data_IF_560642002131
#
_entry.id   IF_560642002131
#
_cell.length_a   1.000
_cell.length_b   1.000
_cell.length_c   1.000
_cell.angle_alpha   90.00
_cell.angle_beta   90.00
_cell.angle_gamma   90.00
#
_symmetry.space_group_name_H-M   'P 1'
#
loop_
_entity.id
_entity.type
_entity.pdbx_description
1 polymer ?
#
# COMPACT_ATOMS: atom_id res chain seq x y z
N UNK A 1 23.85 -106.68 19.48
CA UNK A 1 23.36 -107.39 17.90
C UNK A 1 21.93 -106.13 17.57
N UNK A 2 21.69 -105.00 17.95
CA UNK A 2 20.85 -104.11 17.91
C UNK A 2 20.61 -103.17 16.89
N UNK A 3 21.52 -103.26 15.65
CA UNK A 3 21.99 -102.21 14.22
C UNK A 3 20.94 -102.54 13.53
N UNK A 4 20.30 -103.70 13.57
CA UNK A 4 19.70 -104.20 12.15
C UNK A 4 18.05 -104.04 12.15
N UNK A 5 17.55 -103.81 13.31
CA UNK A 5 15.90 -103.63 13.25
C UNK A 5 15.18 -101.61 12.77
N UNK A 6 16.24 -101.20 12.89
CA UNK A 6 16.15 -99.12 12.54
C UNK A 6 16.19 -99.67 10.47
N UNK A 7 16.69 -100.20 10.17
CA UNK A 7 16.88 -100.55 8.85
C UNK A 7 15.53 -101.41 8.27
N UNK A 8 14.35 -102.16 8.81
CA UNK A 8 13.20 -102.42 8.36
C UNK A 8 12.10 -101.91 8.27
N UNK A 9 11.96 -100.78 9.29
CA UNK A 9 10.82 -99.87 9.25
C UNK A 9 10.95 -98.72 8.63
N UNK A 10 12.01 -98.53 8.07
CA UNK A 10 12.33 -97.56 6.93
C UNK A 10 11.92 -97.86 5.85
N UNK A 11 11.85 -99.22 5.44
CA UNK A 11 11.13 -99.58 4.02
C UNK A 11 9.59 -99.69 4.06
N UNK A 12 8.87 -100.11 5.31
CA UNK A 12 7.62 -99.90 5.52
C UNK A 12 6.71 -98.68 5.91
N UNK A 13 7.37 -97.92 6.20
CA UNK A 13 7.28 -96.74 6.55
C UNK A 13 7.74 -95.45 5.30
N UNK A 14 8.04 -95.36 4.34
CA UNK A 14 9.18 -94.72 3.69
C UNK A 14 7.41 -93.66 3.44
N UNK A 15 6.54 -94.18 2.96
CA UNK A 15 5.28 -93.61 2.40
C UNK A 15 5.16 -91.90 3.66
N UNK A 16 4.85 -92.61 4.43
CA UNK A 16 4.56 -91.53 5.72
C UNK A 16 5.58 -90.38 5.79
N UNK A 17 7.06 -90.73 5.20
CA UNK A 17 8.04 -89.86 4.90
C UNK A 17 8.01 -88.92 3.63
N UNK A 18 7.74 -89.53 2.74
CA UNK A 18 7.17 -88.89 1.62
C UNK A 18 5.87 -87.99 1.72
N UNK A 19 5.44 -88.01 2.29
CA UNK A 19 3.66 -87.44 2.72
C UNK A 19 4.34 -86.54 3.13
N UNK A 20 4.84 -86.85 4.66
CA UNK A 20 5.50 -85.64 5.31
C UNK A 20 6.04 -84.77 4.63
N UNK A 21 6.91 -84.93 3.85
CA UNK A 21 7.85 -83.81 3.56
C UNK A 21 7.26 -82.83 2.38
N UNK A 22 6.56 -83.80 1.70
CA UNK A 22 5.43 -82.80 0.59
C UNK A 22 4.06 -82.37 1.15
N UNK A 23 3.74 -82.48 2.50
CA UNK A 23 3.01 -81.64 3.37
C UNK A 23 3.81 -80.42 4.02
N UNK A 24 5.02 -80.60 4.61
CA UNK A 24 5.77 -79.79 4.98
C UNK A 24 6.33 -78.74 3.53
N UNK A 25 6.82 -79.17 2.04
CA UNK A 25 6.72 -78.60 1.75
C UNK A 25 5.57 -77.54 1.09
N UNK A 26 4.54 -78.22 1.38
CA UNK A 26 3.48 -77.65 0.42
C UNK A 26 3.01 -76.41 1.80
N UNK A 27 3.08 -76.91 3.03
CA UNK A 27 2.98 -75.83 4.09
C UNK A 27 3.78 -74.48 4.24
N UNK A 28 5.28 -74.94 4.08
CA UNK A 28 6.26 -73.86 3.53
C UNK A 28 5.71 -73.10 2.33
N UNK A 29 6.05 -73.50 1.70
CA UNK A 29 5.17 -72.49 0.34
C UNK A 29 3.93 -72.11 0.53
N UNK A 30 2.72 -72.64 1.40
CA UNK A 30 1.99 -71.85 1.52
C UNK A 30 1.98 -70.67 2.72
N UNK A 31 2.85 -70.73 3.42
CA UNK A 31 3.40 -69.75 4.53
C UNK A 31 4.33 -68.35 4.11
N UNK A 32 5.08 -68.98 2.95
CA UNK A 32 5.92 -68.07 2.08
C UNK A 32 4.47 -67.15 1.21
N UNK A 33 3.71 -67.52 0.85
CA UNK A 33 2.65 -66.17 0.54
C UNK A 33 1.87 -65.58 1.54
N UNK A 34 2.28 -65.18 2.17
CA UNK A 34 2.10 -64.33 2.79
C UNK A 34 2.63 -62.85 2.39
N UNK A 35 1.59 -62.30 1.88
CA UNK A 35 1.88 -61.17 1.23
C UNK A 35 2.90 -59.94 1.35
N UNK A 36 4.07 -60.31 0.98
CA UNK A 36 5.20 -58.97 1.01
C UNK A 36 4.52 -58.13 1.13
N UNK A 37 3.93 -57.20 2.15
CA UNK A 37 4.09 -55.21 1.95
C UNK A 37 4.21 -55.02 1.47
N UNK A 38 3.52 -54.11 0.09
CA UNK A 38 4.06 -53.68 -0.59
C UNK A 38 4.03 -52.13 -0.27
N UNK A 39 5.73 -51.32 -0.69
CA UNK A 39 6.13 -50.14 -0.07
C UNK A 39 5.49 -49.28 -1.35
N UNK A 40 5.16 -47.54 -1.74
CA UNK A 40 5.18 -47.14 -2.65
C UNK A 40 5.65 -45.57 -2.12
N UNK A 41 6.28 -44.72 -2.52
CA UNK A 41 6.28 -43.47 -2.20
C UNK A 41 5.17 -42.50 -2.99
N UNK A 42 4.92 -41.49 -2.38
CA UNK A 42 3.74 -40.76 -3.38
C UNK A 42 4.34 -39.69 -3.15
N UNK A 43 4.46 -38.66 -3.68
CA UNK A 43 5.09 -37.37 -4.20
C UNK A 43 4.20 -36.39 -3.78
N UNK A 44 4.49 -35.38 -3.37
CA UNK A 44 3.92 -33.83 -3.44
C UNK A 44 2.50 -34.04 -2.86
N UNK A 45 2.58 -34.87 -1.22
CA UNK A 45 1.24 -34.82 -0.45
C UNK A 45 1.15 -34.00 0.09
N UNK A 46 0.12 -32.63 0.67
CA UNK A 46 -0.11 -31.15 0.86
C UNK A 46 0.08 -31.87 2.57
N UNK A 47 1.15 -31.18 3.34
CA UNK A 47 1.36 -30.61 4.58
C UNK A 47 0.19 -29.70 5.21
N UNK A 48 -0.65 -29.96 5.88
CA UNK A 48 -1.66 -29.28 6.53
C UNK A 48 -1.51 -28.96 7.96
N UNK A 49 -1.87 -27.98 8.43
CA UNK A 49 -1.75 -27.03 10.05
C UNK A 49 -2.50 -27.87 10.66
N UNK A 50 -2.56 -28.20 11.55
CA UNK A 50 -3.95 -28.04 12.67
C UNK A 50 -3.71 -27.17 14.03
N UNK A 51 -4.74 -27.03 14.68
CA UNK A 51 -4.80 -25.63 15.92
C UNK A 51 -4.28 -24.82 15.48
N UNK A 52 -4.27 -23.92 14.33
CA UNK A 52 -3.60 -22.84 13.76
C UNK A 52 -4.01 -21.68 14.68
N UNK A 53 -5.31 -21.41 15.49
CA UNK A 53 -6.38 -20.55 15.72
C UNK A 53 -5.85 -19.11 15.02
N UNK A 54 -4.95 -18.13 15.95
CA UNK A 54 -4.72 -16.77 15.27
C UNK A 54 -3.30 -17.12 14.81
N UNK A 55 -2.65 -18.20 14.68
CA UNK A 55 -1.12 -18.12 14.21
C UNK A 55 -1.06 -18.15 13.07
N UNK A 56 -0.38 -17.74 12.05
CA UNK A 56 -0.10 -17.66 11.08
C UNK A 56 1.40 -18.46 10.91
N UNK A 57 1.67 -18.96 9.90
CA UNK A 57 2.80 -19.97 9.74
C UNK A 57 3.40 -20.33 8.31
N UNK A 58 4.70 -19.81 8.72
CA UNK A 58 5.57 -19.63 7.39
C UNK A 58 6.72 -20.83 7.18
N UNK A 59 6.75 -21.64 5.96
CA UNK A 59 6.22 -21.18 4.90
C UNK A 59 4.40 -21.83 4.93
N UNK A 60 3.10 -20.98 4.11
CA UNK A 60 2.08 -21.44 4.53
C UNK A 60 1.51 -22.89 3.79
N UNK A 61 2.02 -22.78 2.32
CA UNK A 61 2.38 -24.20 1.72
C UNK A 61 3.82 -24.90 1.27
N UNK A 62 3.42 -26.28 1.34
CA UNK A 62 4.77 -27.36 1.53
C UNK A 62 4.06 -28.29 0.99
N UNK A 63 4.74 -29.49 0.15
CA UNK A 63 4.46 -30.06 -0.25
C UNK A 63 5.63 -31.46 0.47
N UNK A 64 5.27 -32.46 1.03
CA UNK A 64 6.27 -34.05 1.37
C UNK A 64 5.87 -34.81 0.68
N UNK A 65 7.17 -35.94 0.63
CA UNK A 65 6.97 -37.08 0.07
C UNK A 65 6.84 -37.94 1.31
N UNK A 66 5.66 -38.96 0.98
CA UNK A 66 5.08 -40.09 1.43
C UNK A 66 5.10 -41.18 1.18
N UNK A 67 6.30 -42.15 1.99
CA UNK A 67 6.23 -43.43 1.95
C UNK A 67 5.32 -44.28 2.73
N UNK A 68 4.41 -44.96 1.96
CA UNK A 68 3.13 -46.14 2.66
C UNK A 68 3.46 -47.28 2.02
N UNK A 69 3.10 -48.11 3.16
CA UNK A 69 3.55 -49.91 2.98
C UNK A 69 2.30 -50.55 3.78
N UNK A 70 1.57 -51.58 3.09
CA UNK A 70 0.74 -52.11 3.65
C UNK A 70 -0.14 -53.39 2.38
N UNK A 71 -1.22 -53.61 2.64
CA UNK A 71 -1.92 -55.05 1.54
C UNK A 71 -1.32 -54.18 -0.23
N UNK A 72 -1.26 -55.31 -0.58
CA UNK A 72 -0.77 -54.91 -2.45
C UNK A 72 -2.44 -54.03 -3.02
N UNK A 73 -3.37 -54.48 -2.68
CA UNK A 73 -4.29 -54.08 -3.18
C UNK A 73 -4.96 -53.19 -2.88
N UNK A 74 -4.15 -52.30 -1.58
CA UNK A 74 -4.71 -51.62 -0.86
C UNK A 74 -3.69 -50.52 -1.84
N UNK A 75 -2.28 -50.14 -1.65
CA UNK A 75 -1.73 -49.43 -2.06
C UNK A 75 -1.23 -49.17 -3.53
N UNK A 76 -1.91 -50.08 -4.61
CA UNK A 76 -1.57 -50.06 -5.51
C UNK A 76 -2.88 -49.21 -6.09
N UNK A 77 -3.96 -48.54 -5.64
CA UNK A 77 -4.86 -48.00 -5.58
C UNK A 77 -4.93 -46.65 -5.21
N UNK A 78 -3.78 -46.59 -3.95
CA UNK A 78 -3.84 -45.24 -3.56
C UNK A 78 -2.87 -44.28 -4.33
N UNK A 79 -3.64 -43.15 -3.91
CA UNK A 79 -3.03 -41.62 -4.80
C UNK A 79 -2.30 -40.92 -3.23
N UNK A 80 -1.92 -39.63 -3.66
CA UNK A 80 -1.62 -38.78 -2.53
C UNK A 80 -2.91 -37.86 -2.01
N UNK A 81 -3.86 -38.10 -2.39
CA UNK A 81 -5.20 -37.34 -2.06
C UNK A 81 -5.31 -38.45 -0.75
N UNK A 82 -5.16 -39.55 -0.52
CA UNK A 82 -6.09 -40.31 0.37
C UNK A 82 -4.87 -40.53 1.43
N UNK A 83 -3.80 -39.92 1.72
CA UNK A 83 -3.06 -39.43 2.44
C UNK A 83 -3.26 -38.25 3.16
N UNK A 84 -3.06 -37.80 3.97
CA UNK A 84 -3.13 -36.81 5.22
C UNK A 84 -1.84 -36.63 5.56
N UNK A 85 -0.84 -35.73 5.54
CA UNK A 85 -0.17 -35.09 6.09
C UNK A 85 0.30 -33.95 7.00
N UNK A 86 -0.05 -34.27 8.21
CA UNK A 86 -0.25 -32.94 9.34
C UNK A 86 0.93 -32.23 10.50
N UNK A 87 0.51 -31.20 11.00
CA UNK A 87 1.33 -31.09 12.26
C UNK A 87 0.65 -30.23 13.01
N UNK A 88 0.87 -30.76 14.32
CA UNK A 88 0.08 -29.68 15.03
C UNK A 88 0.62 -28.58 15.81
N UNK A 89 0.18 -27.11 15.82
CA UNK A 89 0.52 -26.42 16.45
C UNK A 89 0.09 -25.88 17.90
N UNK A 90 -0.84 -26.59 18.66
CA UNK A 90 -1.38 -26.17 19.86
C UNK A 90 -0.20 -26.20 20.56
N UNK A 91 -0.51 -24.87 21.26
CA UNK A 91 0.46 -24.31 22.41
C UNK A 91 1.59 -23.84 21.91
N UNK A 92 2.13 -23.46 20.91
CA UNK A 92 3.11 -23.00 20.32
C UNK A 92 3.17 -21.58 21.14
N UNK A 93 4.12 -20.69 20.70
CA UNK A 93 4.16 -19.75 21.50
C UNK A 93 4.41 -18.46 19.97
N UNK A 94 3.84 -17.70 19.65
CA UNK A 94 4.54 -16.53 18.71
C UNK A 94 5.93 -16.28 18.39
N UNK A 95 5.95 -15.77 17.02
CA UNK A 95 7.40 -15.19 17.22
C UNK A 95 8.69 -16.47 17.19
N UNK A 96 8.38 -17.39 17.17
CA UNK A 96 9.52 -18.47 17.34
C UNK A 96 9.61 -19.70 16.10
N UNK A 97 10.65 -20.00 16.09
CA UNK A 97 10.67 -21.06 14.76
C UNK A 97 10.70 -22.74 15.08
N UNK A 98 10.04 -23.27 14.89
CA UNK A 98 9.93 -24.92 15.70
C UNK A 98 10.26 -25.44 14.68
N UNK A 99 10.93 -27.06 15.30
CA UNK A 99 10.87 -28.04 14.75
C UNK A 99 9.81 -29.28 14.43
N UNK A 100 9.06 -29.44 14.16
CA UNK A 100 7.61 -30.30 14.34
C UNK A 100 8.24 -31.31 13.57
N UNK A 101 7.65 -32.97 14.09
CA UNK A 101 6.97 -33.84 13.45
C UNK A 101 5.79 -33.90 12.56
N UNK A 102 6.10 -34.52 11.31
CA UNK A 102 4.64 -34.80 10.04
C UNK A 102 4.22 -35.22 11.19
N UNK A 103 2.67 -35.83 11.41
CA UNK A 103 1.38 -36.56 11.18
C UNK A 103 1.34 -37.14 9.94
N UNK A 104 1.58 -38.38 10.05
CA UNK A 104 0.83 -39.22 8.48
C UNK A 104 -0.44 -39.94 8.97
N UNK A 105 -1.64 -40.17 8.43
CA UNK A 105 -2.81 -40.66 8.24
C UNK A 105 -3.09 -40.93 6.81
N UNK A 106 -3.39 -42.49 6.50
CA UNK A 106 -3.79 -43.18 5.50
C UNK A 106 -5.82 -42.91 5.68
N UNK A 107 -6.50 -42.40 4.65
CA UNK A 107 -7.65 -42.16 4.59
C UNK A 107 -8.75 -43.07 4.07
N UNK A 108 -7.85 -44.38 3.54
CA UNK A 108 -8.91 -45.41 3.08
C UNK A 108 -8.43 -46.80 3.88
N UNK A 109 -7.29 -47.27 4.79
CA UNK A 109 -6.93 -48.10 6.01
C UNK A 109 -6.39 -47.56 6.51
N UNK A 110 -6.61 -47.10 7.30
CA UNK A 110 -5.88 -46.26 8.59
C UNK A 110 -4.51 -47.32 9.77
N UNK A 111 -5.35 -48.64 9.69
CA UNK A 111 -4.62 -49.39 10.45
C UNK A 111 -3.99 -50.38 10.03
N UNK A 112 -4.10 -50.31 8.91
CA UNK A 112 -3.68 -50.80 7.72
C UNK A 112 -2.60 -51.00 6.77
N UNK A 113 -2.31 -49.83 6.92
CA UNK A 113 -1.22 -48.85 5.97
C UNK A 113 -0.47 -47.87 6.87
N UNK A 114 0.89 -48.55 6.74
CA UNK A 114 1.92 -47.56 7.75
C UNK A 114 2.29 -46.24 6.66
N UNK A 115 2.20 -45.39 7.35
CA UNK A 115 2.41 -44.17 6.60
C UNK A 115 3.95 -43.44 7.23
N UNK A 116 5.04 -43.36 6.58
CA UNK A 116 6.20 -42.60 7.00
C UNK A 116 6.57 -41.40 5.98
N UNK A 117 6.20 -40.14 6.40
CA UNK A 117 6.29 -38.87 5.78
C UNK A 117 7.92 -38.72 5.87
N UNK A 118 8.94 -38.32 4.50
CA UNK A 118 10.27 -37.85 4.33
C UNK A 118 10.00 -36.45 3.64
N UNK A 119 10.26 -35.43 4.47
CA UNK A 119 11.29 -35.90 5.58
C UNK A 119 10.20 -35.59 7.22
N UNK A 120 10.49 -36.01 7.62
CA UNK A 120 9.97 -36.76 9.16
C UNK A 120 10.06 -35.60 10.06
N UNK A 121 10.86 -34.54 9.79
CA UNK A 121 10.61 -33.50 10.87
C UNK A 121 10.47 -32.32 9.53
N UNK A 122 9.62 -30.89 10.15
CA UNK A 122 9.51 -29.54 9.41
C UNK A 122 9.48 -28.57 10.22
N UNK A 123 10.81 -27.79 9.34
CA UNK A 123 10.63 -26.35 10.05
C UNK A 123 10.11 -25.56 9.92
N UNK A 124 8.69 -24.74 11.01
CA UNK A 124 8.11 -23.69 10.84
C UNK A 124 8.43 -22.38 11.30
N UNK A 125 8.39 -21.53 10.62
CA UNK A 125 8.07 -20.20 11.47
C UNK A 125 6.66 -20.12 11.92
N UNK A 126 6.43 -19.41 13.15
CA UNK A 126 4.94 -19.02 13.84
C UNK A 126 5.06 -17.78 13.98
N UNK A 127 4.05 -16.84 13.99
CA UNK A 127 3.55 -15.93 13.70
C UNK A 127 2.24 -15.53 14.73
N UNK A 128 1.95 -14.90 15.39
CA UNK A 128 0.36 -14.06 15.81
C UNK A 128 -0.20 -12.96 14.76
N UNK A 129 -1.12 -13.28 14.52
CA UNK A 129 -1.98 -12.40 13.54
C UNK A 129 -2.31 -11.79 14.47
N UNK A 130 -2.73 -10.61 14.73
CA UNK A 130 -3.19 -9.46 15.64
C UNK A 130 -4.57 -8.79 14.68
N UNK A 131 -5.19 -8.22 15.32
CA UNK A 131 -6.27 -7.56 14.57
C UNK A 131 -6.56 -5.75 15.74
N UNK A 132 -6.23 -4.69 14.54
CA UNK A 132 -6.46 -3.22 15.87
C UNK A 132 -7.17 -2.13 14.93
N UNK A 133 -7.78 -1.68 15.49
CA UNK A 133 -9.44 -0.73 14.76
C UNK A 133 -8.17 0.63 14.53
N UNK A 134 -8.09 1.17 13.15
CA UNK A 134 -7.75 2.38 12.57
C UNK A 134 -8.73 3.34 11.97
N UNK A 135 -8.20 4.79 12.19
CA UNK A 135 -8.75 5.41 11.76
C UNK A 135 -8.56 5.61 10.03
N UNK A 136 -9.69 5.59 9.39
CA UNK A 136 -9.49 5.87 7.88
C UNK A 136 -9.77 7.33 7.64
N UNK A 137 -8.48 7.89 6.71
CA UNK A 137 -8.15 9.50 6.57
C UNK A 137 -8.22 9.10 4.91
N UNK A 138 -8.87 10.67 4.41
CA UNK A 138 -8.85 10.48 3.34
C UNK A 138 -7.42 11.53 2.73
N UNK A 139 -6.69 10.94 1.59
CA UNK A 139 -5.41 11.44 0.96
C UNK A 139 -5.98 12.14 -0.38
N UNK A 140 -5.94 13.01 -0.51
CA UNK A 140 -6.28 14.02 -1.78
C UNK A 140 -4.71 13.55 -2.42
N UNK A 141 -4.42 13.55 -3.65
CA UNK A 141 -3.39 13.07 -4.68
C UNK A 141 -2.93 14.23 -6.02
N UNK A 142 -4.09 14.90 -5.81
CA UNK A 142 -3.95 16.19 -6.33
C UNK A 142 -4.49 17.30 -5.79
N UNK A 143 -3.62 18.67 -6.11
CA UNK A 143 -4.17 19.92 -5.33
C UNK A 143 -5.45 20.60 -6.13
N UNK A 144 -6.28 21.06 -5.58
CA UNK A 144 -7.35 22.34 -6.12
C UNK A 144 -7.03 22.48 -7.66
N UNK A 145 -7.74 23.23 -8.38
CA UNK A 145 -7.56 23.85 -9.43
C UNK A 145 -7.62 25.29 -8.93
N UNK A 146 -6.33 26.13 -9.64
CA UNK A 146 -6.36 27.42 -9.29
C UNK A 146 -8.06 28.16 -9.26
N UNK A 147 -8.73 29.18 -8.16
CA UNK A 147 -9.50 29.71 -7.81
C UNK A 147 -10.79 28.84 -7.12
N UNK A 148 -10.50 27.56 -6.42
CA UNK A 148 -11.42 26.64 -5.95
C UNK A 148 -10.41 25.85 -4.97
N UNK A 149 -11.33 25.17 -4.00
CA UNK A 149 -11.05 25.01 -2.60
C UNK A 149 -11.88 22.95 -2.86
N UNK A 150 -11.28 22.05 -2.57
CA UNK A 150 -12.15 20.99 -2.04
C UNK A 150 -12.85 21.25 -0.65
N UNK A 151 -13.91 20.78 0.12
CA UNK A 151 -14.32 20.50 1.29
C UNK A 151 -14.06 19.32 1.83
N UNK A 152 -13.79 19.52 2.70
CA UNK A 152 -12.79 18.26 3.45
C UNK A 152 -13.69 16.95 3.19
N UNK A 153 -13.12 15.95 2.50
CA UNK A 153 -13.59 14.63 2.24
C UNK A 153 -14.42 13.97 3.78
N UNK A 154 -15.49 13.38 3.23
CA UNK A 154 -16.10 12.88 4.63
C UNK A 154 -16.22 11.07 4.02
N UNK A 155 -15.79 10.38 5.47
CA UNK A 155 -15.64 8.88 4.96
C UNK A 155 -15.95 8.00 5.36
N UNK A 156 -17.03 7.38 5.36
CA UNK A 156 -17.98 6.46 6.30
C UNK A 156 -17.15 4.70 5.26
N UNK A 157 -16.98 3.69 6.10
CA UNK A 157 -16.76 4.34 7.67
C UNK A 157 -15.62 4.89 8.24
N UNK A 158 -15.51 5.80 9.59
CA UNK A 158 -14.67 6.43 9.60
C UNK A 158 -13.38 5.58 10.33
N UNK A 159 -13.72 4.29 10.41
CA UNK A 159 -12.62 3.47 11.06
C UNK A 159 -12.62 1.94 10.40
N UNK A 160 -12.13 2.05 10.13
CA UNK A 160 -11.88 0.00 9.40
C UNK A 160 -10.69 -0.69 10.71
N UNK A 161 -10.83 -2.04 10.65
CA UNK A 161 -10.11 -3.38 10.88
C UNK A 161 -8.68 -3.55 10.38
N UNK A 162 -7.54 -3.78 11.18
CA UNK A 162 -6.92 -4.24 10.38
C UNK A 162 -6.28 -5.33 10.74
N UNK A 163 -6.17 -6.19 9.87
CA UNK A 163 -5.49 -7.38 10.41
C UNK A 163 -4.63 -7.97 9.74
N UNK A 164 -2.97 -8.90 10.95
CA UNK A 164 -2.02 -9.14 9.87
C UNK A 164 -1.37 -9.48 11.17
N UNK A 165 -0.02 -10.24 10.82
CA UNK A 165 1.58 -10.50 11.48
C UNK A 165 1.66 -9.56 12.43
N UNK A 166 1.48 -9.56 13.98
CA UNK A 166 1.90 -8.41 14.67
C UNK A 166 3.15 -7.73 14.45
N UNK A 167 4.55 -8.56 14.01
CA UNK A 167 5.21 -7.38 13.26
C UNK A 167 5.18 -6.29 12.54
N UNK A 168 4.36 -6.67 11.48
CA UNK A 168 3.74 -5.85 10.45
C UNK A 168 2.91 -5.11 10.69
N UNK A 169 1.87 -5.13 11.91
CA UNK A 169 0.74 -4.79 12.20
C UNK A 169 1.35 -3.21 12.89
N UNK A 170 2.50 -3.51 13.81
CA UNK A 170 3.09 -2.55 13.93
C UNK A 170 3.71 -1.30 13.19
N UNK A 171 3.91 -1.76 12.30
CA UNK A 171 4.26 -0.76 11.32
C UNK A 171 3.36 -0.37 10.67
N UNK A 172 1.96 -0.18 11.00
CA UNK A 172 0.85 0.51 10.38
C UNK A 172 0.73 1.37 10.94
N UNK A 173 0.83 2.83 10.63
CA UNK A 173 0.49 4.08 11.17
C UNK A 173 -1.13 4.53 11.38
N UNK A 174 -1.75 4.29 10.12
CA UNK A 174 -3.05 4.44 9.64
C UNK A 174 -3.23 3.55 8.66
N UNK A 175 -5.03 4.36 8.30
CA UNK A 175 -5.08 3.83 7.09
C UNK A 175 -5.62 4.75 6.49
N UNK A 176 -5.79 4.55 5.07
CA UNK A 176 -5.64 6.00 4.15
C UNK A 176 -6.54 5.33 2.77
N UNK A 177 -7.64 6.25 2.18
CA UNK A 177 -7.91 6.47 1.33
C UNK A 177 -7.28 7.28 0.16
N UNK A 178 -7.02 6.76 -1.27
CA UNK A 178 -6.25 7.48 -2.29
C UNK A 178 -7.33 7.78 -2.98
N UNK A 179 -7.75 9.71 -2.82
CA UNK A 179 -9.08 10.18 -3.57
C UNK A 179 -8.16 10.68 -4.72
N UNK A 180 -8.39 10.57 -5.67
CA UNK A 180 -8.66 11.63 -7.12
C UNK A 180 -9.53 12.16 -7.52
N UNK A 181 -9.47 13.43 -7.19
CA UNK A 181 -11.01 14.76 -7.61
C UNK A 181 -9.88 15.53 -8.56
N UNK A 182 -11.01 16.22 -9.64
CA UNK A 182 -10.38 17.06 -10.79
C UNK A 182 -11.52 18.55 -10.12
N UNK A 183 -12.75 18.59 -11.27
CA UNK A 183 -13.41 19.80 -10.96
C UNK A 183 -14.56 19.38 -11.07
N UNK A 184 -14.79 18.15 -10.62
CA UNK A 184 -16.13 17.50 -10.09
C UNK A 184 -16.37 16.98 -8.60
N UNK A 185 -17.51 17.03 -8.08
CA UNK A 185 -18.18 16.40 -6.83
C UNK A 185 -17.42 15.05 -7.33
N UNK A 186 -17.05 14.02 -6.44
CA UNK A 186 -16.75 12.91 -5.87
C UNK A 186 -17.68 12.28 -4.54
N UNK A 187 -18.24 11.28 -5.31
CA UNK A 187 -19.24 10.16 -4.45
C UNK A 187 -19.13 8.68 -4.28
N UNK A 188 -18.16 8.18 -4.31
CA UNK A 188 -18.00 6.87 -4.64
C UNK A 188 -16.77 6.15 -3.32
N UNK A 189 -16.85 4.53 -3.64
CA UNK A 189 -15.94 3.84 -3.08
C UNK A 189 -14.81 3.44 -3.67
N UNK A 190 -13.58 3.83 -2.50
CA UNK A 190 -12.44 3.79 -2.77
C UNK A 190 -11.81 2.87 -1.82
N UNK A 191 -10.51 1.66 -2.68
CA UNK A 191 -9.88 0.67 -1.45
C UNK A 191 -9.28 1.38 -0.59
N UNK A 192 -9.33 1.16 0.88
CA UNK A 192 -8.66 1.57 2.22
C UNK A 192 -7.19 0.54 1.95
N UNK A 193 -6.57 0.94 2.12
CA UNK A 193 -4.65 1.07 2.08
C UNK A 193 -3.93 1.30 3.67
N UNK A 194 -3.14 -0.14 4.03
CA UNK A 194 -2.63 0.24 5.34
C UNK A 194 -1.26 1.03 5.22
N UNK A 195 -0.88 1.67 5.62
CA UNK A 195 0.44 2.66 5.12
C UNK A 195 1.14 2.72 6.75
N UNK A 196 2.60 2.97 6.43
CA UNK A 196 3.40 3.24 7.80
C UNK A 196 3.44 5.06 7.88
N UNK A 197 4.47 5.25 8.89
CA UNK A 197 4.58 6.85 8.93
C UNK A 197 5.17 7.76 7.63
N UNK A 198 5.55 7.09 6.47
CA UNK A 198 6.19 7.66 5.42
C UNK A 198 4.91 7.08 4.28
N UNK A 199 3.88 7.30 4.68
CA UNK A 199 2.67 6.47 3.46
C UNK A 199 2.96 5.52 2.77
N UNK A 200 3.85 5.09 3.34
CA UNK A 200 4.11 3.67 2.14
C UNK A 200 3.53 2.27 2.67
N UNK A 201 2.52 2.09 1.22
CA UNK A 201 1.76 0.61 2.00
C UNK A 201 2.75 -0.41 2.58
N UNK A 202 1.72 -1.11 3.44
CA UNK A 202 2.48 -2.17 4.00
C UNK A 202 2.03 -3.16 3.78
N UNK A 203 2.47 -4.02 3.07
CA UNK A 203 1.67 -5.70 2.38
C UNK A 203 1.86 -6.37 3.35
N UNK A 204 0.62 -7.31 3.77
CA UNK A 204 0.23 -8.48 4.59
C UNK A 204 -0.31 -8.03 5.41
N UNK A 205 -1.03 -6.94 5.17
CA UNK A 205 -2.02 -6.46 6.16
C UNK A 205 -3.34 -6.82 5.22
N UNK A 206 -4.34 -7.04 5.64
CA UNK A 206 -6.09 -7.43 5.30
C UNK A 206 -6.70 -6.46 6.04
N UNK A 207 -7.39 -5.38 5.29
CA UNK A 207 -8.52 -4.72 6.19
C UNK A 207 -9.69 -4.79 5.99
N UNK A 208 -10.58 -4.64 6.88
CA UNK A 208 -12.19 -5.04 6.93
C UNK A 208 -13.04 -3.55 7.33
N UNK A 209 -14.22 -2.97 6.63
CA UNK A 209 -13.84 -3.49 5.24
C UNK A 209 -12.89 -2.84 4.43
N UNK A 210 -12.95 -3.75 3.05
CA UNK A 210 -12.11 -3.03 2.29
C UNK A 210 -12.33 -2.36 1.45
N UNK A 211 -12.91 -1.55 1.59
CA UNK A 211 -13.52 0.08 0.65
C UNK A 211 -14.10 0.82 1.59
N UNK A 212 -13.54 1.59 1.79
CA UNK A 212 -14.88 3.47 2.51
C UNK A 212 -15.13 4.54 1.59
N UNK A 213 -16.44 4.46 1.72
CA UNK A 213 -17.23 5.37 0.44
C UNK A 213 -16.83 7.14 1.05
N UNK A 214 -16.36 7.60 0.29
CA UNK A 214 -15.87 9.27 0.24
C UNK A 214 -16.80 9.82 -0.73
N UNK A 215 -16.94 10.99 -0.21
CA UNK A 215 -17.97 11.95 -0.26
C UNK A 215 -17.27 13.34 -0.06
N UNK A 216 -17.02 14.14 -1.49
CA UNK A 216 -16.19 15.45 -1.23
C UNK A 216 -16.98 16.72 -2.30
N UNK A 217 -16.83 17.55 -1.83
CA UNK A 217 -17.40 18.85 -3.14
C UNK A 217 -16.45 19.80 -3.62
N UNK A 218 -16.26 20.38 -4.87
CA UNK A 218 -15.21 21.20 -5.23
C UNK A 218 -16.86 22.62 -4.75
N UNK A 219 -15.58 23.96 -4.18
CA UNK A 219 -16.37 25.12 -4.37
C UNK A 219 -15.45 26.08 -4.73
N UNK A 220 -15.77 27.70 -5.20
CA UNK A 220 -15.13 28.48 -5.71
C UNK A 220 -14.58 29.14 -4.07
N UNK A 221 -13.07 29.29 -4.25
CA UNK A 221 -12.49 30.12 -3.12
C UNK A 221 -11.81 31.02 -3.64
N UNK A 222 -11.77 32.42 -2.91
CA UNK A 222 -11.49 33.55 -3.31
C UNK A 222 -10.41 33.55 -2.53
N UNK A 223 -9.22 33.84 -3.74
CA UNK A 223 -7.71 33.62 -3.70
C UNK A 223 -7.21 35.18 -3.54
N UNK A 224 -6.33 35.27 -3.21
CA UNK A 224 -5.56 36.71 -2.42
C UNK A 224 -4.38 36.98 -3.11
N UNK A 225 -3.81 38.24 -3.87
CA UNK A 225 -2.74 37.87 -4.66
C UNK A 225 -2.23 39.37 -4.47
N UNK A 226 -0.88 39.91 -4.67
CA UNK A 226 -1.09 41.00 -4.98
C UNK A 226 -0.71 41.91 -6.32
N UNK A 227 -1.09 42.71 -6.34
CA UNK A 227 -0.76 43.28 -8.16
C UNK A 227 -0.07 44.16 -8.55
N UNK A 228 0.45 44.33 -9.60
CA UNK A 228 1.88 45.50 -9.80
C UNK A 228 0.44 46.97 -10.54
N UNK A 229 0.89 48.16 -9.77
CA UNK A 229 0.41 48.82 -10.27
C UNK A 229 0.95 49.11 -11.28
N UNK A 230 0.45 49.59 -12.72
CA UNK A 230 1.34 50.50 -13.44
C UNK A 230 0.10 51.59 -13.92
N UNK A 231 0.70 52.78 -13.92
CA UNK A 231 0.00 53.83 -14.42
C UNK A 231 -0.11 54.35 -15.78
N UNK A 232 -1.59 54.78 -15.88
CA UNK A 232 -1.80 55.15 -17.24
C UNK A 232 -1.65 56.67 -17.25
N UNK A 233 -1.28 57.68 -18.27
CA UNK A 233 -0.96 59.01 -18.47
C UNK A 233 -2.44 59.06 -19.71
N UNK A 234 -2.74 60.50 -19.37
CA UNK A 234 -3.26 61.25 -20.78
C UNK A 234 -3.06 62.62 -20.56
N UNK A 235 -3.50 62.98 -21.78
CA UNK A 235 -2.73 64.10 -22.16
C UNK A 235 -1.56 64.83 -22.18
N UNK A 236 -1.34 66.17 -22.56
CA UNK A 236 0.29 66.28 -22.04
C UNK A 236 0.39 67.74 -21.35
N UNK A 237 1.74 67.66 -20.46
CA UNK A 237 2.05 68.83 -19.65
C UNK A 237 1.91 70.19 -20.49
N UNK A 238 1.94 71.06 -19.48
CA UNK A 238 1.79 72.61 -20.09
C UNK A 238 3.14 72.86 -21.38
N UNK A 239 3.05 73.44 -22.26
CA UNK A 239 3.96 73.45 -23.14
C UNK A 239 5.14 74.43 -22.74
N UNK A 240 6.17 73.78 -22.79
CA UNK A 240 7.61 73.84 -21.80
C UNK A 240 7.89 72.93 -21.24
N UNK A 241 7.14 71.64 -20.46
CA UNK A 241 7.48 71.25 -19.39
C UNK A 241 7.65 69.62 -20.19
N UNK A 242 8.23 68.43 -18.90
CA UNK A 242 8.41 67.02 -19.40
C UNK A 242 8.18 66.39 -18.06
N UNK A 243 7.59 65.27 -18.38
CA UNK A 243 7.63 64.87 -17.20
C UNK A 243 8.86 64.01 -16.91
N UNK A 244 9.40 63.98 -16.05
CA UNK A 244 10.40 63.48 -15.90
C UNK A 244 10.73 62.30 -14.61
N UNK A 245 9.92 61.96 -14.07
CA UNK A 245 9.75 60.94 -12.81
C UNK A 245 7.92 60.71 -12.52
N UNK A 246 7.54 59.51 -12.80
CA UNK A 246 6.05 58.97 -12.34
C UNK A 246 5.74 58.19 -11.41
N UNK A 247 6.09 57.93 -10.07
CA UNK A 247 5.93 57.13 -9.06
C UNK A 247 4.83 57.15 -8.84
N UNK A 248 4.36 55.95 -8.10
CA UNK A 248 2.73 55.59 -7.58
C UNK A 248 2.96 54.84 -6.15
N UNK A 249 2.50 55.06 -5.30
CA UNK A 249 2.63 54.64 -4.56
C UNK A 249 1.04 54.26 -3.36
N UNK A 250 1.08 52.64 -2.62
CA UNK A 250 2.06 51.97 -3.33
C UNK A 250 2.30 51.15 -4.29
N UNK A 251 2.65 50.61 -4.84
CA UNK A 251 3.06 49.68 -5.94
C UNK A 251 2.74 48.62 -6.37
N UNK A 252 2.38 48.26 -5.03
CA UNK A 252 1.87 46.52 -5.46
C UNK A 252 0.24 46.78 -4.15
N UNK A 253 -0.77 46.14 -4.53
CA UNK A 253 -2.14 46.27 -4.35
C UNK A 253 -2.35 45.02 -3.77
N UNK A 254 -3.01 44.91 -3.24
CA UNK A 254 -3.88 43.43 -2.94
C UNK A 254 -5.29 43.30 -3.48
N UNK A 255 -5.12 42.14 -4.09
CA UNK A 255 -6.71 41.98 -5.23
C UNK A 255 -6.97 40.41 -4.16
N UNK A 256 -8.16 40.46 -3.82
CA UNK A 256 -9.06 39.36 -3.32
C UNK A 256 -10.20 39.48 -4.41
N UNK A 257 -10.31 37.82 -5.07
CA UNK A 257 -10.97 37.31 -6.12
C UNK A 257 -11.17 35.71 -6.57
N UNK A 258 -12.01 35.66 -7.73
CA UNK A 258 -12.34 34.19 -8.11
C UNK A 258 -10.94 33.89 -9.27
N UNK A 259 -10.88 32.88 -9.61
CA UNK A 259 -10.27 32.43 -10.61
C UNK A 259 -9.45 33.26 -11.69
N UNK A 260 -10.10 34.57 -11.76
CA UNK A 260 -9.66 36.27 -12.88
C UNK A 260 -8.47 36.60 -12.28
N UNK A 261 -8.66 36.75 -10.93
CA UNK A 261 -7.37 37.55 -9.99
C UNK A 261 -6.53 36.36 -10.61
N UNK A 262 -5.87 34.62 -10.53
CA UNK A 262 -4.82 34.33 -11.19
C UNK A 262 -4.24 34.95 -12.05
N UNK A 263 -4.81 34.74 -13.03
CA UNK A 263 -4.43 34.86 -14.46
C UNK A 263 -4.23 36.35 -14.73
N UNK A 264 -4.64 37.17 -13.71
CA UNK A 264 -4.25 39.08 -13.53
C UNK A 264 -2.54 39.28 -12.67
N UNK A 265 -2.02 39.93 -13.28
CA UNK A 265 -0.98 39.98 -12.93
C UNK A 265 -0.69 41.62 -12.40
N UNK A 266 -1.21 42.45 -13.10
CA UNK A 266 -1.24 43.73 -13.35
C UNK A 266 -2.85 44.72 -12.99
N UNK A 267 -2.66 45.43 -12.49
CA UNK A 267 -3.89 46.69 -12.51
C UNK A 267 -3.12 48.09 -13.00
N UNK A 268 -3.83 48.55 -13.75
CA UNK A 268 -3.88 49.96 -14.21
C UNK A 268 -4.67 50.90 -13.64
N UNK A 269 -4.16 52.28 -13.66
CA UNK A 269 -4.59 53.08 -12.86
C UNK A 269 -5.80 53.84 -13.73
N UNK A 270 -7.02 54.57 -13.48
CA UNK A 270 -7.63 55.18 -14.58
C UNK A 270 -6.25 56.35 -14.93
N UNK A 271 -6.72 57.14 -16.07
CA UNK A 271 -5.51 57.95 -16.73
C UNK A 271 -5.57 59.00 -15.79
N UNK A 272 -4.30 59.48 -15.66
CA UNK A 272 -3.99 60.45 -15.31
C UNK A 272 -3.88 61.41 -15.85
N UNK A 273 -4.30 62.65 -15.96
CA UNK A 273 -4.35 64.05 -16.54
C UNK A 273 -3.46 64.65 -16.47
N UNK A 274 -2.62 65.00 -17.41
CA UNK A 274 -1.35 65.73 -17.31
C UNK A 274 -1.57 66.98 -17.74
N UNK A 275 -3.14 67.42 -18.46
CA UNK A 275 -3.17 68.09 -18.76
C UNK A 275 -2.80 69.93 -18.13
N UNK A 276 -2.02 70.80 -18.23
CA UNK A 276 -2.14 71.86 -17.46
C UNK A 276 -0.74 71.72 -16.08
N UNK A 277 -0.22 70.76 -16.37
CA UNK A 277 0.93 70.77 -15.39
C UNK A 277 2.31 71.30 -15.44
N UNK A 278 2.44 72.10 -14.57
CA UNK A 278 4.14 72.87 -14.57
C UNK A 278 4.79 72.70 -13.42
N UNK A 279 4.07 72.24 -12.01
CA UNK A 279 5.16 72.05 -10.83
C UNK A 279 4.62 70.71 -10.47
N UNK A 280 5.37 70.45 -9.69
CA UNK A 280 5.40 69.22 -9.26
C UNK A 280 4.13 68.58 -8.09
N UNK A 281 3.47 67.65 -8.29
CA UNK A 281 1.82 67.35 -7.78
C UNK A 281 2.08 65.74 -7.39
N UNK A 282 0.59 65.76 -6.43
CA UNK A 282 0.31 64.18 -5.83
C UNK A 282 -0.71 64.40 -6.41
N UNK A 283 -1.31 63.57 -6.69
CA UNK A 283 -2.77 63.34 -7.25
C UNK A 283 -3.25 62.01 -6.70
N UNK A 284 -4.42 61.72 -6.36
CA UNK A 284 -5.00 60.32 -5.66
C UNK A 284 -6.07 59.90 -6.99
N UNK A 285 -5.38 58.64 -7.19
CA UNK A 285 -5.66 57.96 -8.57
C UNK A 285 -6.39 56.66 -8.10
N UNK A 286 -7.76 56.63 -9.16
CA UNK A 286 -8.56 55.27 -8.80
C UNK A 286 -7.71 54.14 -9.55
N UNK A 287 -7.91 53.00 -9.05
CA UNK A 287 -7.12 52.10 -10.13
C UNK A 287 -8.85 51.66 -10.74
N UNK A 288 -8.25 51.03 -12.10
CA UNK A 288 -9.32 50.27 -12.70
C UNK A 288 -9.78 49.68 -12.60
N UNK A 289 -11.11 49.53 -12.37
CA UNK A 289 -12.33 48.37 -11.78
C UNK A 289 -11.83 47.10 -12.52
N UNK A 290 -11.30 45.83 -11.87
CA UNK A 290 -11.70 44.51 -12.38
C UNK A 290 -13.02 43.79 -12.11
N UNK A 291 -13.88 43.61 -12.99
CA UNK A 291 -14.71 42.51 -12.43
C UNK A 291 -14.52 41.30 -11.91
N UNK A 292 -15.10 41.06 -10.50
CA UNK A 292 -14.83 40.25 -9.82
C UNK A 292 -13.57 39.93 -9.15
N UNK A 293 -12.97 41.52 -9.12
CA UNK A 293 -12.03 41.37 -8.09
C UNK A 293 -12.02 42.58 -7.27
N UNK A 294 -11.67 42.87 -5.68
CA UNK A 294 -11.88 43.27 -4.99
C UNK A 294 -10.00 43.95 -4.52
N UNK A 295 -10.22 45.18 -4.81
CA UNK A 295 -8.96 46.03 -4.81
C UNK A 295 -8.50 46.40 -3.77
N UNK A 296 -7.40 46.60 -2.40
CA UNK A 296 -7.07 46.95 -1.37
C UNK A 296 -5.63 47.37 -1.10
N UNK A 297 -5.95 48.89 -1.25
CA UNK A 297 -6.59 49.57 -1.74
C UNK A 297 -7.19 49.37 -2.38
N UNK A 298 -8.03 50.49 -3.18
CA UNK A 298 -8.76 51.01 -4.54
C UNK A 298 -8.33 52.11 -4.75
N UNK A 299 -7.48 52.98 -4.00
CA UNK A 299 -6.54 53.94 -4.65
C UNK A 299 -5.18 53.84 -4.20
N UNK A 300 -4.18 54.69 -5.42
CA UNK A 300 -2.85 55.31 -4.89
C UNK A 300 -2.77 56.25 -5.34
N UNK A 301 -1.77 56.89 -4.57
CA UNK A 301 -0.81 57.95 -4.95
C UNK A 301 0.21 58.27 -5.47
N UNK A 302 0.04 58.88 -6.84
CA UNK A 302 0.39 59.10 -8.33
C UNK A 302 1.83 60.39 -7.58
N UNK A 303 2.99 60.19 -7.95
CA UNK A 303 3.70 61.30 -7.77
C UNK A 303 4.31 61.92 -9.35
N UNK A 304 4.16 63.36 -9.73
CA UNK A 304 4.79 63.60 -11.12
C UNK A 304 5.24 64.83 -10.83
N UNK A 305 6.16 63.97 -11.35
CA UNK A 305 7.84 65.17 -11.53
C UNK A 305 7.92 66.03 -13.16
N UNK A 306 7.52 67.35 -12.82
CA UNK A 306 7.89 68.06 -14.25
C UNK A 306 9.13 69.16 -14.05
N UNK A 307 10.07 69.19 -15.16
CA UNK A 307 10.71 70.18 -15.36
C UNK A 307 10.76 70.71 -16.78
N UNK A 308 10.61 72.23 -16.47
CA UNK A 308 11.11 73.04 -17.78
C UNK A 308 12.33 72.57 -18.55
N UNK A 309 11.60 72.39 -20.03
CA UNK A 309 12.53 71.92 -21.27
C UNK A 309 13.64 73.30 -20.99
N UNK A 310 15.06 72.98 -20.87
CA UNK A 310 15.81 73.44 -21.01
C UNK A 310 16.85 74.12 -19.98
N UNK A 311 16.82 73.61 -18.69
CA UNK A 311 17.40 73.96 -17.45
C UNK A 311 18.35 72.72 -17.45
N UNK A 312 19.64 72.88 -17.16
CA UNK A 312 20.39 71.98 -17.20
C UNK A 312 20.69 71.25 -16.00
N UNK A 313 21.12 69.71 -15.98
CA UNK A 313 21.22 68.96 -14.56
C UNK A 313 21.92 69.48 -13.25
N UNK A 314 21.80 69.63 -12.07
CA UNK A 314 23.23 70.29 -11.16
C UNK A 314 24.19 69.49 -10.91
N UNK A 315 25.48 70.44 -10.67
CA UNK A 315 26.22 68.83 -11.29
C UNK A 315 26.28 68.17 -9.99
N UNK A 316 26.77 66.71 -9.85
CA UNK A 316 26.96 65.73 -8.98
C UNK A 316 28.28 66.25 -8.06
N UNK A 317 28.21 66.72 -7.10
CA UNK A 317 29.52 66.50 -6.26
C UNK A 317 30.13 65.51 -5.80
N UNK A 318 30.66 64.84 -7.21
CA UNK A 318 31.62 63.57 -6.35
C UNK A 318 32.62 64.30 -5.26
N UNK A 319 32.74 63.50 -4.36
CA UNK A 319 33.79 63.77 -3.35
C UNK A 319 35.25 63.79 -3.41
N UNK A 320 35.49 64.65 -3.14
CA UNK A 320 37.15 64.12 -2.57
C UNK A 320 37.68 63.71 -1.30
N UNK A 321 37.93 62.50 -1.32
CA UNK A 321 39.06 62.49 -0.32
C UNK A 321 40.31 61.84 -0.82
N UNK A 322 41.46 63.19 -0.06
CA UNK A 322 42.77 62.76 -0.52
C UNK A 322 43.48 61.66 -0.39
N UNK A 323 44.80 61.59 -0.29
CA UNK A 323 45.17 60.46 0.54
C UNK A 323 46.63 59.48 -0.51
#
# INVERSE_FOLDING_TARGET
>A
MESAQTVSSFRQNWLYWVVALISAIALHAYVQVEEEPRTRTLPDVPLVFTNTGDLQVTPRRRTVSVTVQGPRDVIDRMSPRDVTASVDLRGLTPGSSYSLAIDCASKVAPDMVICTPNPAIVRVSVDATVSKLFQVVPRLVQAPPVGFEYTTPTVTPSEATATGVSRVLMRVERLIVLVRMGKEDIDAYFPIQAVDRRDAPVPGVRVDPPKAHVSATIRRALLSKMLLVTPVVSGRPEPGYVVTDLSVRPSMVKGRGGAILAETNVVHTVPIPLDGISENTNMKVSLERIPGIFLEPDTVAAHVEVKRVGQPAPPSHGGATGG
#
